data_IF_936754842340
#
_entry.id   IF_936754842340
#
_cell.length_a   1.000
_cell.length_b   1.000
_cell.length_c   1.000
_cell.angle_alpha   90.00
_cell.angle_beta   90.00
_cell.angle_gamma   90.00
#
_symmetry.space_group_name_H-M   'P 1'
#
loop_
_entity.id
_entity.type
_entity.pdbx_description
1 polymer ?
#
# COMPACT_ATOMS: atom_id res chain seq x y z
N UNK A 1 -29.63 5.55 -11.63
CA UNK A 1 -28.83 4.83 -12.48
C UNK A 1 -28.16 3.94 -11.60
N UNK A 2 -27.71 2.77 -11.73
CA UNK A 2 -26.77 1.54 -11.11
C UNK A 2 -25.42 2.34 -11.10
N UNK A 3 -24.49 2.44 -9.64
CA UNK A 3 -23.05 2.80 -9.77
C UNK A 3 -22.19 2.15 -10.93
N UNK A 4 -21.69 2.61 -11.34
CA UNK A 4 -20.38 1.79 -12.21
C UNK A 4 -19.08 1.13 -10.78
N UNK A 5 -18.50 0.58 -11.42
CA UNK A 5 -17.23 -0.19 -10.21
C UNK A 5 -17.23 1.03 -9.64
N UNK A 6 -15.97 1.90 -10.63
CA UNK A 6 -15.75 3.38 -10.14
C UNK A 6 -16.38 3.83 -9.47
N UNK A 7 -17.47 4.31 -9.36
CA UNK A 7 -18.64 5.19 -8.64
C UNK A 7 -18.61 4.63 -7.43
N UNK A 8 -19.03 3.39 -7.03
CA UNK A 8 -18.91 2.44 -5.91
C UNK A 8 -17.89 2.15 -5.33
N UNK A 9 -16.46 2.44 -5.77
CA UNK A 9 -14.97 2.10 -5.01
C UNK A 9 -14.92 3.81 -4.25
N UNK A 10 -14.93 4.82 -5.18
CA UNK A 10 -15.08 6.04 -5.31
C UNK A 10 -16.03 6.52 -3.87
N UNK A 11 -16.77 5.85 -3.74
CA UNK A 11 -18.01 6.56 -3.05
C UNK A 11 -17.93 5.84 -1.96
N UNK A 12 -17.05 4.67 -1.38
CA UNK A 12 -16.42 3.74 -0.23
C UNK A 12 -15.36 4.82 0.48
N UNK A 13 -14.73 5.43 -0.60
CA UNK A 13 -13.51 6.21 -0.13
C UNK A 13 -13.97 7.34 0.27
N UNK A 14 -14.57 7.75 -0.36
CA UNK A 14 -15.47 9.20 0.31
C UNK A 14 -16.80 9.60 1.23
N UNK A 15 -16.88 8.41 1.88
CA UNK A 15 -17.70 8.20 2.97
C UNK A 15 -19.11 8.15 2.58
N UNK A 16 -19.46 7.93 0.73
CA UNK A 16 -20.63 8.41 0.51
C UNK A 16 -21.41 6.54 0.42
N UNK A 17 -22.85 6.51 0.28
CA UNK A 17 -23.53 5.25 -0.18
C UNK A 17 -22.78 4.59 -0.77
N UNK A 18 -22.96 3.53 -1.23
CA UNK A 18 -22.89 2.24 -2.23
C UNK A 18 -23.94 1.25 -2.23
N UNK A 19 -23.63 0.67 -3.67
CA UNK A 19 -24.44 -0.64 -3.87
C UNK A 19 -23.69 -1.74 -3.56
N UNK A 20 -22.80 -2.08 -3.58
CA UNK A 20 -22.34 -3.14 -3.07
C UNK A 20 -20.79 -2.89 -2.04
N UNK A 21 -20.11 -4.07 -1.45
CA UNK A 21 -18.89 -3.84 -0.54
C UNK A 21 -17.78 -3.75 -1.70
N UNK A 22 -17.40 -2.74 -1.98
CA UNK A 22 -16.31 -2.73 -3.40
C UNK A 22 -15.22 -3.96 -2.62
N UNK A 23 -14.17 -4.00 -4.43
CA UNK A 23 -13.49 -5.37 -3.96
C UNK A 23 -12.56 -4.84 -4.84
N UNK A 24 -10.99 -4.57 -3.93
CA UNK A 24 -9.94 -4.42 -4.69
C UNK A 24 -8.59 -5.70 -4.67
N UNK A 25 -8.30 -5.87 -6.23
CA UNK A 25 -8.22 -4.90 -6.54
C UNK A 25 -9.29 -4.90 -8.14
N UNK A 26 -10.72 -5.46 -7.78
CA UNK A 26 -11.22 -5.43 -9.10
C UNK A 26 -12.15 -4.25 -9.32
N UNK A 27 -12.59 -3.48 -8.60
CA UNK A 27 -13.10 -2.58 -8.76
C UNK A 27 -12.58 -1.13 -8.93
N UNK A 28 -11.39 -1.20 -8.41
CA UNK A 28 -10.28 -0.19 -8.85
C UNK A 28 -9.20 -0.87 -9.02
N UNK A 29 -8.58 -0.92 -10.07
CA UNK A 29 -7.60 -1.50 -10.96
C UNK A 29 -5.65 -1.23 -10.28
N UNK A 30 -4.97 -1.35 -9.94
CA UNK A 30 -3.37 -1.00 -9.20
C UNK A 30 -2.71 -1.05 -10.62
N UNK A 31 -1.67 0.03 -10.43
CA UNK A 31 -0.61 0.07 -11.06
C UNK A 31 0.40 0.54 -10.19
N UNK A 32 1.61 0.34 -10.87
CA UNK A 32 2.99 0.90 -9.49
C UNK A 32 3.14 -0.34 -8.58
N UNK A 33 3.96 0.13 -7.81
CA UNK A 33 4.11 -0.95 -6.70
C UNK A 33 3.13 -1.74 -6.01
N UNK A 34 2.75 -3.19 -5.81
CA UNK A 34 1.76 -3.91 -4.72
C UNK A 34 0.97 -4.59 -6.25
N UNK A 35 0.86 -4.03 -7.57
CA UNK A 35 -0.01 -4.80 -8.16
C UNK A 35 1.17 -4.97 -9.47
N UNK A 36 2.06 -4.14 -9.94
CA UNK A 36 3.48 -4.81 -10.35
C UNK A 36 3.93 -4.35 -9.77
N UNK A 37 6.02 -4.84 -9.68
CA UNK A 37 6.74 -4.50 -8.71
C UNK A 37 7.10 -2.71 -9.42
N UNK A 38 6.55 -2.28 -10.04
CA UNK A 38 6.37 -0.63 -10.02
C UNK A 38 7.46 -0.29 -10.42
N UNK A 39 8.19 1.16 -10.74
CA UNK A 39 9.22 1.18 -11.47
C UNK A 39 10.55 0.95 -10.36
N UNK A 40 11.19 -0.03 -11.16
CA UNK A 40 12.41 -0.57 -10.67
C UNK A 40 13.48 -0.10 -9.91
N UNK A 41 13.49 1.06 -10.36
CA UNK A 41 13.89 2.19 -9.87
C UNK A 41 13.79 2.93 -8.10
N UNK A 42 12.49 2.26 -7.45
CA UNK A 42 12.22 2.55 -5.86
C UNK A 42 12.32 1.12 -5.42
N UNK A 43 12.04 -0.12 -6.06
CA UNK A 43 11.92 -1.19 -5.25
C UNK A 43 12.83 -2.38 -6.23
N UNK A 44 13.43 -2.26 -6.77
CA UNK A 44 14.33 -2.75 -7.84
C UNK A 44 13.66 -3.27 -8.87
N UNK A 45 14.40 -3.76 -10.30
CA UNK A 45 14.05 -4.99 -10.83
C UNK A 45 13.33 -6.45 -10.41
N UNK A 46 12.22 -6.43 -11.33
CA UNK A 46 11.90 -7.95 -11.10
C UNK A 46 12.87 -8.98 -11.20
N UNK A 47 13.41 -9.88 -10.37
CA UNK A 47 14.03 -10.93 -10.06
C UNK A 47 15.36 -10.74 -9.48
N UNK A 48 15.41 -9.26 -9.17
CA UNK A 48 16.79 -8.91 -8.10
C UNK A 48 17.75 -7.70 -8.68
N UNK A 49 18.33 -7.12 -8.21
CA UNK A 49 19.26 -6.54 -8.85
C UNK A 49 19.03 -4.56 -8.24
N UNK A 50 20.17 -3.54 -8.72
CA UNK A 50 19.83 -2.76 -8.27
C UNK A 50 18.85 -1.56 -8.33
N UNK A 51 18.09 -0.96 -7.68
CA UNK A 51 17.46 -0.23 -7.66
C UNK A 51 18.35 1.46 -7.98
N UNK A 52 17.35 2.64 -8.46
CA UNK A 52 17.91 4.46 -8.85
C UNK A 52 18.78 4.74 -7.78
N UNK A 53 18.34 4.04 -6.49
CA UNK A 53 19.40 4.39 -4.92
C UNK A 53 20.63 3.59 -4.93
N UNK A 54 20.58 2.92 -5.96
CA UNK A 54 22.22 1.88 -5.54
C UNK A 54 21.97 0.89 -4.53
N UNK A 55 20.44 0.65 -4.23
CA UNK A 55 20.29 -0.55 -3.05
C UNK A 55 20.30 -1.86 -4.12
N UNK A 56 20.75 -3.03 -3.72
CA UNK A 56 20.25 -4.20 -3.99
C UNK A 56 19.35 -4.87 -3.61
N UNK A 57 18.39 -6.03 -4.60
CA UNK A 57 16.97 -5.79 -4.50
C UNK A 57 17.41 -7.56 -4.73
N UNK A 58 16.75 -8.35 -3.67
CA UNK A 58 16.70 -10.05 -4.23
C UNK A 58 14.79 -10.15 -4.36
N UNK A 59 14.90 -11.02 -4.76
CA UNK A 59 13.19 -11.69 -4.64
C UNK A 59 12.76 -12.86 -4.24
N UNK A 60 12.96 -13.68 -2.46
CA UNK A 60 12.92 -14.48 -2.05
C UNK A 60 11.85 -15.05 -2.70
N UNK A 61 11.85 -16.60 -2.69
CA UNK A 61 10.30 -17.35 -3.26
C UNK A 61 9.81 -17.38 -2.17
N UNK A 62 9.86 -17.55 -0.84
CA UNK A 62 9.55 -17.69 0.37
C UNK A 62 8.53 -16.48 0.85
N UNK A 63 9.32 -14.91 0.24
CA UNK A 63 8.25 -14.08 -0.02
C UNK A 63 7.44 -13.83 -0.96
N UNK A 64 7.03 -14.69 -1.75
CA UNK A 64 6.25 -14.66 -3.10
C UNK A 64 6.70 -13.96 -4.07
N UNK A 65 8.13 -14.08 -4.09
CA UNK A 65 8.93 -13.04 -5.20
C UNK A 65 8.86 -11.81 -4.99
N UNK A 66 7.99 -11.10 -3.86
CA UNK A 66 8.05 -9.48 -3.29
C UNK A 66 9.60 -9.17 -3.21
N UNK A 67 9.93 -7.75 -3.98
CA UNK A 67 11.44 -7.64 -3.41
C UNK A 67 11.52 -7.07 -2.13
N UNK A 68 12.96 -7.55 -1.52
CA UNK A 68 13.60 -6.79 -0.65
C UNK A 68 14.88 -6.48 -0.77
N UNK A 69 15.07 -5.66 0.50
CA UNK A 69 16.94 -5.28 0.05
C UNK A 69 17.29 -6.16 0.64
N UNK A 70 18.68 -6.61 -0.28
CA UNK A 70 19.81 -7.75 -0.05
C UNK A 70 20.24 -7.52 1.57
N UNK A 71 19.92 -8.66 2.38
CA UNK A 71 20.59 -8.27 3.73
C UNK A 71 22.10 -8.37 3.68
N UNK A 72 22.48 -7.53 4.44
CA UNK A 72 23.64 -7.06 4.58
C UNK A 72 24.29 -5.97 3.73
N UNK A 73 23.39 -5.67 2.87
CA UNK A 73 24.11 -4.77 1.76
C UNK A 73 23.42 -3.40 1.18
N UNK A 74 23.59 -2.90 2.53
CA UNK A 74 23.66 -1.59 2.59
C UNK A 74 24.42 -0.64 2.51
N UNK A 75 23.95 0.91 2.51
CA UNK A 75 25.03 1.68 1.85
C UNK A 75 25.53 2.48 2.63
N UNK A 76 24.91 2.60 4.09
CA UNK A 76 25.03 3.60 5.18
C UNK A 76 24.63 2.99 6.58
N UNK A 77 24.94 3.12 7.83
CA UNK A 77 24.01 2.91 8.97
C UNK A 77 24.02 4.19 9.68
N UNK A 78 23.46 3.66 11.20
CA UNK A 78 23.07 4.48 12.40
C UNK A 78 24.51 5.65 12.48
N UNK A 79 25.45 4.88 12.40
CA UNK A 79 26.42 6.61 12.37
C UNK A 79 26.98 7.19 11.34
N UNK A 80 26.95 7.02 10.28
CA UNK A 80 26.76 7.42 8.70
C UNK A 80 26.02 8.27 8.42
N UNK A 81 24.42 7.94 8.91
CA UNK A 81 23.25 9.07 8.44
C UNK A 81 23.92 10.18 8.75
N UNK A 82 24.17 11.08 9.74
CA UNK A 82 24.71 11.97 9.56
C UNK A 82 25.22 12.91 8.69
N UNK A 83 25.78 11.75 7.84
CA UNK A 83 26.50 12.46 6.28
C UNK A 83 25.78 11.70 4.71
N UNK A 84 24.45 11.48 5.24
CA UNK A 84 23.53 11.10 4.23
C UNK A 84 23.21 11.58 3.01
N UNK A 85 24.06 13.17 3.13
CA UNK A 85 24.18 13.96 1.83
C UNK A 85 24.77 13.49 0.94
N UNK A 86 26.11 13.21 1.32
CA UNK A 86 27.26 12.52 0.32
C UNK A 86 27.16 10.81 0.30
N UNK A 87 26.42 10.51 0.70
CA UNK A 87 26.07 8.81 0.58
C UNK A 87 24.87 8.44 -0.41
N UNK A 88 23.84 9.24 -0.63
CA UNK A 88 22.85 9.25 -1.06
C UNK A 88 22.71 10.05 -1.98
N UNK A 89 22.19 9.08 -3.16
CA UNK A 89 22.28 9.21 -4.72
C UNK A 89 20.17 9.18 -4.80
N UNK A 90 19.53 10.47 -5.29
CA UNK A 90 18.58 10.44 -5.79
C UNK A 90 18.24 10.34 -7.13
N UNK A 91 17.53 9.33 -7.57
CA UNK A 91 17.37 8.86 -8.99
C UNK A 91 17.01 10.47 -9.93
N UNK A 92 17.70 10.81 -11.21
CA UNK A 92 16.96 11.64 -11.96
C UNK A 92 15.92 11.08 -12.50
N UNK A 93 14.34 11.62 -12.12
CA UNK A 93 13.09 11.36 -12.67
C UNK A 93 12.84 11.87 -13.81
N UNK A 94 14.38 12.72 -14.90
CA UNK A 94 14.11 13.35 -16.03
C UNK A 94 14.77 12.26 -17.03
N UNK A 95 15.28 11.55 -16.12
CA UNK A 95 16.30 10.45 -17.30
C UNK A 95 14.85 9.71 -17.60
N UNK A 96 13.95 9.26 -16.88
CA UNK A 96 13.32 7.73 -16.95
C UNK A 96 12.27 8.06 -17.72
N UNK A 97 12.00 7.08 -19.04
CA UNK A 97 11.18 7.46 -20.41
C UNK A 97 10.03 6.68 -19.35
N UNK A 98 9.27 7.87 -18.94
CA UNK A 98 7.66 7.73 -18.28
C UNK A 98 6.76 7.47 -19.24
N UNK A 99 6.70 7.86 -20.65
CA UNK A 99 5.57 7.26 -21.56
C UNK A 99 5.84 5.74 -21.90
N UNK A 100 6.89 5.47 -21.67
CA UNK A 100 7.02 4.11 -22.47
C UNK A 100 6.53 3.14 -21.33
N UNK A 101 6.84 3.63 -20.16
CA UNK A 101 6.97 2.91 -18.92
C UNK A 101 5.41 2.91 -18.48
N UNK A 102 4.79 3.84 -18.38
CA UNK A 102 3.42 3.67 -18.44
C UNK A 102 2.64 3.33 -19.57
N UNK A 103 2.74 3.06 -20.56
CA UNK A 103 2.36 2.50 -21.77
C UNK A 103 2.36 0.85 -21.48
N UNK A 104 3.72 0.80 -21.12
CA UNK A 104 4.09 -1.14 -20.93
C UNK A 104 2.98 -1.08 -19.54
N UNK A 105 3.07 -0.48 -18.55
CA UNK A 105 2.58 -1.51 -17.62
C UNK A 105 0.50 -0.98 -17.43
N UNK A 106 0.34 -0.16 -18.03
CA UNK A 106 -1.37 0.15 -18.30
C UNK A 106 -1.68 -0.54 -19.08
N UNK A 107 -0.85 -1.81 -20.41
CA UNK A 107 -1.30 -2.72 -20.77
C UNK A 107 -1.63 -3.87 -20.06
N UNK A 108 -0.78 -4.05 -18.77
CA UNK A 108 -0.71 -5.36 -17.94
C UNK A 108 -2.40 -5.69 -16.94
N UNK A 109 -3.17 -4.20 -17.19
CA UNK A 109 -4.63 -4.53 -17.02
C UNK A 109 -5.60 -4.70 -17.93
N UNK A 110 -5.81 -5.88 -17.62
CA UNK A 110 -6.92 -6.70 -18.07
C UNK A 110 -8.00 -6.35 -17.97
N UNK A 111 -8.65 -6.43 -18.87
CA UNK A 111 -10.45 -5.45 -19.20
C UNK A 111 -10.73 -4.13 -18.53
N UNK A 112 -9.60 -3.45 -18.66
CA UNK A 112 -9.56 -1.94 -17.76
C UNK A 112 -10.20 -1.20 -18.36
N UNK A 113 -11.17 -0.46 -18.34
CA UNK A 113 -11.93 0.46 -18.83
C UNK A 113 -11.70 2.18 -17.83
N UNK A 114 -11.17 3.32 -18.15
CA UNK A 114 -11.02 4.23 -16.97
C UNK A 114 -12.29 5.15 -16.27
N UNK A 115 -13.45 4.43 -17.52
CA UNK A 115 -14.44 5.45 -17.18
C UNK A 115 -15.53 4.36 -15.99
N UNK A 116 -14.97 3.10 -15.78
CA UNK A 116 -15.71 2.02 -15.51
C UNK A 116 -14.79 1.57 -14.12
N UNK A 117 -13.53 1.29 -13.95
CA UNK A 117 -12.48 1.54 -12.85
C UNK A 117 -12.19 2.38 -12.65
N UNK A 118 -11.87 2.81 -11.19
CA UNK A 118 -10.47 3.46 -10.67
C UNK A 118 -9.10 2.94 -10.71
N UNK A 119 -8.45 4.20 -11.26
CA UNK A 119 -7.28 3.16 -11.06
C UNK A 119 -6.60 3.84 -9.98
N UNK A 120 -5.44 3.08 -8.95
CA UNK A 120 -4.44 3.20 -8.36
C UNK A 120 -2.66 3.18 -8.63
N UNK A 121 -2.18 4.25 -8.34
CA UNK A 121 -0.78 3.69 -8.35
C UNK A 121 -0.12 3.44 -7.13
N UNK A 122 0.05 2.41 -6.81
CA UNK A 122 1.32 2.02 -5.89
C UNK A 122 2.48 2.66 -5.66
N UNK A 123 2.70 3.45 -4.70
CA UNK A 123 4.13 4.02 -4.43
C UNK A 123 5.16 2.96 -3.24
N UNK A 124 5.68 2.38 -3.95
CA UNK A 124 6.77 1.62 -2.71
C UNK A 124 7.40 2.32 -1.93
N UNK A 125 8.27 2.06 -0.98
CA UNK A 125 9.25 2.39 0.01
C UNK A 125 8.95 4.20 0.14
N UNK A 126 8.10 4.20 1.26
CA UNK A 126 8.13 5.42 1.87
C UNK A 126 9.04 5.97 2.57
N UNK A 127 8.95 6.99 3.40
CA UNK A 127 9.85 7.62 3.95
C UNK A 127 10.67 6.78 5.46
N UNK A 128 10.18 5.90 6.07
CA UNK A 128 10.45 4.98 6.86
C UNK A 128 11.33 3.87 6.18
N UNK A 129 10.47 2.79 5.03
CA UNK A 129 11.02 1.89 4.39
C UNK A 129 11.71 2.31 3.76
N UNK A 130 12.45 3.16 3.12
CA UNK A 130 13.25 4.07 2.09
C UNK A 130 14.03 4.20 2.99
N UNK A 131 14.34 4.90 3.81
CA UNK A 131 15.68 4.76 5.59
C UNK A 131 16.03 3.41 5.71
N UNK A 132 15.29 2.35 5.92
CA UNK A 132 15.46 1.13 6.04
C UNK A 132 16.07 0.64 5.23
N UNK A 133 15.57 0.56 3.79
CA UNK A 133 16.30 0.03 2.73
C UNK A 133 17.92 0.50 2.64
N UNK A 134 17.78 1.99 2.45
CA UNK A 134 19.40 2.47 2.79
C UNK A 134 20.34 1.93 3.73
N UNK A 135 19.62 1.58 4.83
CA UNK A 135 21.00 1.45 6.10
C UNK A 135 20.40 0.31 7.28
N UNK A 136 19.41 -0.89 6.61
CA UNK A 136 18.88 -2.12 7.11
C UNK A 136 18.28 -1.48 8.26
N UNK A 137 17.11 -2.50 8.84
CA UNK A 137 16.35 -2.26 9.54
C UNK A 137 16.46 -1.73 11.24
N UNK A 138 17.69 -2.65 11.56
CA UNK A 138 18.14 -2.46 13.06
C UNK A 138 18.68 -1.33 12.71
N UNK A 139 19.50 -0.91 12.22
CA UNK A 139 20.16 0.53 12.22
C UNK A 139 19.43 1.58 12.17
N UNK A 140 18.30 1.58 11.22
CA UNK A 140 17.36 2.65 11.35
C UNK A 140 16.54 2.48 12.84
N UNK A 141 16.53 1.79 13.02
CA UNK A 141 15.24 1.48 14.50
C UNK A 141 16.43 2.14 15.62
N UNK A 142 17.55 2.64 15.65
CA UNK A 142 18.69 2.56 16.61
C UNK A 142 19.05 4.62 16.07
N UNK A 143 19.45 4.69 14.30
CA UNK A 143 19.18 6.22 14.45
C UNK A 143 17.89 6.71 14.31
N UNK A 144 16.93 6.29 14.53
CA UNK A 144 15.74 7.33 15.13
C UNK A 144 15.58 7.80 16.25
N UNK A 145 16.73 7.08 17.23
CA UNK A 145 16.50 7.46 18.67
C UNK A 145 17.97 8.33 19.00
N UNK A 146 19.12 7.93 18.08
CA UNK A 146 20.37 8.51 18.38
C UNK A 146 20.59 9.87 17.60
N UNK A 147 20.17 9.46 16.13
CA UNK A 147 20.30 10.48 15.04
C UNK A 147 19.08 11.20 14.35
N UNK A 148 18.01 11.32 15.53
CA UNK A 148 16.67 11.70 14.67
C UNK A 148 16.85 12.99 13.87
N UNK A 149 17.54 14.14 14.12
CA UNK A 149 17.61 15.46 13.04
C UNK A 149 18.12 14.93 11.72
N UNK A 150 19.02 14.17 12.20
CA UNK A 150 19.72 13.27 10.56
C UNK A 150 18.51 12.61 9.47
N UNK A 151 17.75 11.80 10.72
CA UNK A 151 16.66 11.27 9.98
C UNK A 151 15.39 12.01 9.56
N UNK A 152 15.14 13.20 10.32
CA UNK A 152 14.19 13.75 10.04
C UNK A 152 14.71 14.84 8.26
N UNK A 153 15.77 15.29 8.52
CA UNK A 153 16.14 16.07 7.21
C UNK A 153 16.82 14.95 5.86
N UNK A 154 16.87 13.60 6.29
CA UNK A 154 16.59 12.57 5.12
C UNK A 154 15.27 12.11 4.58
N UNK A 155 14.73 12.16 5.79
CA UNK A 155 13.16 11.74 5.39
C UNK A 155 12.40 12.69 4.30
N UNK A 156 12.96 14.33 5.04
CA UNK A 156 12.41 15.40 4.69
C UNK A 156 12.74 15.48 2.87
N UNK A 157 13.88 15.07 2.36
CA UNK A 157 14.50 15.15 0.93
C UNK A 157 13.96 13.87 0.36
N UNK A 158 13.57 12.74 1.15
CA UNK A 158 13.06 11.28 0.27
C UNK A 158 11.44 12.24 0.14
N UNK A 159 10.66 12.89 0.72
CA UNK A 159 9.38 13.54 0.61
C UNK A 159 9.48 14.52 -0.55
N UNK A 160 10.50 14.91 -0.47
CA UNK A 160 10.51 16.35 -1.50
C UNK A 160 10.75 15.06 -3.24
N UNK A 161 11.81 14.71 -2.73
CA UNK A 161 11.34 13.45 -4.29
C UNK A 161 10.11 13.18 -4.52
N UNK A 162 9.82 11.79 -3.81
CA UNK A 162 8.42 11.40 -3.47
C UNK A 162 7.36 12.43 -4.16
N UNK A 163 7.32 13.49 -3.87
CA UNK A 163 6.52 14.42 -4.23
C UNK A 163 6.42 15.12 -5.82
N UNK A 164 7.85 15.32 -5.95
CA UNK A 164 8.12 15.09 -7.70
C UNK A 164 7.68 13.71 -8.82
N UNK A 165 8.07 12.62 -7.51
CA UNK A 165 7.51 11.68 -8.39
C UNK A 165 6.28 11.49 -8.44
N UNK A 166 5.50 12.28 -7.59
CA UNK A 166 3.83 11.86 -7.93
C UNK A 166 3.40 12.98 -9.22
N UNK A 167 4.45 13.63 -9.25
CA UNK A 167 3.86 14.64 -10.69
C UNK A 167 3.97 14.06 -11.91
N UNK A 168 5.05 13.25 -11.60
CA UNK A 168 5.26 12.52 -13.12
C UNK A 168 4.34 11.75 -13.07
N UNK A 169 3.73 10.78 -12.27
CA UNK A 169 2.85 9.78 -12.03
C UNK A 169 1.35 10.24 -12.11
N UNK A 170 1.10 11.67 -11.46
CA UNK A 170 0.30 12.61 -12.28
C UNK A 170 -0.14 12.29 -13.81
N UNK A 171 1.22 13.16 -14.58
CA UNK A 171 0.95 13.13 -15.75
C UNK A 171 1.44 12.26 -16.76
N UNK A 172 1.95 10.76 -16.56
CA UNK A 172 1.95 9.80 -17.38
C UNK A 172 0.95 8.53 -16.97
N UNK A 173 0.68 8.41 -15.90
CA UNK A 173 -0.23 7.37 -15.33
C UNK A 173 -1.79 7.69 -15.28
N UNK A 174 -2.10 9.30 -14.77
CA UNK A 174 -3.20 9.98 -14.25
C UNK A 174 -4.46 9.03 -13.53
N UNK A 175 -3.69 8.35 -12.03
CA UNK A 175 -4.66 7.64 -11.46
C UNK A 175 -5.55 8.33 -10.90
N UNK A 176 -6.69 8.06 -10.18
CA UNK A 176 -7.63 8.25 -9.41
C UNK A 176 -6.84 8.65 -7.74
N UNK A 177 -6.38 7.68 -7.61
CA UNK A 177 -5.82 7.31 -6.20
C UNK A 177 -3.72 7.36 -6.39
N UNK A 178 -3.22 7.87 -5.11
CA UNK A 178 -2.03 7.46 -4.98
C UNK A 178 -1.99 6.65 -3.46
N UNK A 179 -1.53 5.90 -3.83
CA UNK A 179 -1.12 4.78 -2.35
C UNK A 179 0.06 4.63 -2.17
N UNK A 180 0.38 5.55 -0.87
CA UNK A 180 2.21 5.50 -0.33
C UNK A 180 2.14 4.25 0.93
N UNK A 181 3.08 3.25 0.06
CA UNK A 181 3.65 2.16 0.92
C UNK A 181 4.39 2.70 2.03
N UNK A 182 4.47 2.29 3.41
CA UNK A 182 5.57 2.71 4.46
C UNK A 182 4.50 1.85 5.59
N UNK A 183 5.68 0.69 5.89
CA UNK A 183 5.02 -0.11 6.78
C UNK A 183 5.82 -0.04 8.06
N UNK A 184 4.84 0.52 9.09
CA UNK A 184 5.10 0.92 10.19
C UNK A 184 5.39 0.09 11.45
N UNK A 185 4.60 -1.25 11.18
CA UNK A 185 4.31 -2.15 12.57
C UNK A 185 4.66 -3.67 12.01
N UNK A 186 4.83 -4.69 12.62
CA UNK A 186 4.42 -5.83 12.94
C UNK A 186 3.18 -6.32 13.48
N UNK A 187 2.60 -7.95 13.08
CA UNK A 187 1.78 -8.12 13.82
C UNK A 187 1.21 -7.81 15.21
N UNK A 188 2.85 -7.17 16.07
CA UNK A 188 2.46 -7.29 17.30
C UNK A 188 2.72 -5.95 17.98
N UNK A 189 2.57 -4.85 16.98
CA UNK A 189 3.04 -3.27 17.14
C UNK A 189 3.67 -2.88 15.99
N UNK A 190 3.67 -1.73 16.44
CA UNK A 190 4.57 -0.54 16.03
C UNK A 190 5.92 -1.04 15.77
N UNK A 191 7.09 -1.08 15.16
CA UNK A 191 8.03 -0.57 15.57
C UNK A 191 9.19 0.28 16.15
N UNK A 192 8.26 1.79 16.14
CA UNK A 192 8.67 2.47 17.26
C UNK A 192 7.61 3.09 18.04
N UNK A 193 8.01 3.89 18.83
CA UNK A 193 6.71 4.76 19.70
C UNK A 193 6.16 4.99 19.14
N UNK A 194 4.68 6.01 18.72
CA UNK A 194 3.70 6.25 18.81
C UNK A 194 4.19 8.05 18.65
N UNK A 195 5.11 8.34 19.50
CA UNK A 195 6.17 9.40 20.13
C UNK A 195 7.09 9.84 18.69
N UNK A 196 7.77 8.86 18.71
CA UNK A 196 8.59 8.79 17.40
C UNK A 196 7.93 8.38 16.22
N UNK A 197 6.89 7.90 15.69
CA UNK A 197 6.38 8.42 14.25
C UNK A 197 5.71 9.79 14.38
N UNK A 198 4.77 10.28 15.49
CA UNK A 198 4.34 11.57 15.65
C UNK A 198 5.59 12.70 15.26
N UNK A 199 6.84 12.60 15.47
CA UNK A 199 7.65 13.86 15.40
C UNK A 199 8.01 13.38 14.20
N UNK A 200 8.77 12.01 13.71
CA UNK A 200 9.76 11.91 12.78
C UNK A 200 9.59 11.23 11.88
N UNK A 201 8.19 11.14 11.17
CA UNK A 201 7.71 10.60 10.19
C UNK A 201 6.05 11.03 9.51
N UNK A 202 4.98 10.88 10.72
CA UNK A 202 3.99 11.79 10.27
C UNK A 202 3.79 12.84 9.71
N UNK A 203 5.00 13.89 9.72
CA UNK A 203 4.98 15.72 8.86
C UNK A 203 5.16 14.64 7.53
N UNK A 204 5.94 14.03 7.01
CA UNK A 204 6.81 13.93 5.84
C UNK A 204 5.20 12.99 5.04
N UNK A 205 4.48 11.89 5.76
CA UNK A 205 3.14 11.13 5.56
C UNK A 205 2.54 12.27 5.43
N UNK A 206 2.07 13.62 6.03
CA UNK A 206 0.83 14.78 5.63
C UNK A 206 1.58 15.25 4.34
N UNK A 207 2.82 15.44 4.51
CA UNK A 207 3.55 16.39 3.57
C UNK A 207 3.24 15.98 2.31
N UNK A 208 3.13 14.74 1.47
CA UNK A 208 3.38 13.27 0.29
C UNK A 208 1.38 14.17 0.36
N UNK A 209 0.60 13.34 1.35
CA UNK A 209 -0.76 13.27 1.41
C UNK A 209 -1.34 14.39 0.87
N UNK A 210 -0.74 15.87 1.51
CA UNK A 210 -1.05 17.29 1.28
C UNK A 210 -0.46 17.58 -0.90
N UNK A 211 0.24 17.37 -0.94
CA UNK A 211 0.54 17.75 -2.35
C UNK A 211 -0.04 16.47 -3.52
N UNK A 212 -0.28 15.01 -2.72
CA UNK A 212 -1.08 13.94 -3.74
C UNK A 212 -2.68 14.69 -4.51
N UNK A 213 -2.98 15.65 -2.75
CA UNK A 213 -4.16 16.33 -3.21
C UNK A 213 -4.36 17.76 -3.53
N UNK A 214 -3.25 18.14 -4.07
CA UNK A 214 -3.16 19.11 -4.78
C UNK A 214 -2.96 18.66 -6.39
N UNK A 215 -2.40 18.20 -6.36
CA UNK A 215 -2.39 16.97 -7.91
C UNK A 215 -3.66 16.29 -8.28
N UNK A 216 -4.68 16.44 -7.76
CA UNK A 216 -6.27 16.53 -7.75
C UNK A 216 -6.16 14.52 -7.61
N UNK A 217 -5.57 14.11 -6.42
CA UNK A 217 -5.54 12.11 -6.43
C UNK A 217 -5.60 12.36 -5.07
N UNK A 218 -6.15 11.07 -5.06
CA UNK A 218 -7.10 10.70 -3.59
C UNK A 218 -5.46 10.00 -3.11
N UNK A 219 -5.33 10.59 -1.78
CA UNK A 219 -3.69 10.01 -1.05
C UNK A 219 -4.79 8.39 -0.13
N UNK A 220 -3.95 7.45 -0.09
CA UNK A 220 -3.97 6.41 0.31
C UNK A 220 -2.91 6.00 1.25
N UNK A 221 -3.19 5.73 2.50
CA UNK A 221 -1.74 5.39 3.08
C UNK A 221 -1.83 3.64 3.12
N UNK A 222 -0.87 3.23 3.08
CA UNK A 222 -0.27 1.70 3.19
C UNK A 222 -0.09 1.04 4.31
N UNK A 223 -0.11 0.33 5.29
CA UNK A 223 0.94 -0.17 6.26
C UNK A 223 -0.12 -1.61 6.85
N UNK A 224 0.79 -2.41 6.78
CA UNK A 224 0.32 -3.59 7.43
C UNK A 224 0.73 -3.83 8.65
N UNK A 225 0.36 -5.04 9.66
CA UNK A 225 0.37 -5.01 11.09
C UNK A 225 -0.43 -4.39 12.09
N UNK A 226 -0.33 -4.42 13.06
CA UNK A 226 -1.09 -3.59 14.55
C UNK A 226 -0.46 -2.36 14.48
N UNK A 227 -1.71 -1.32 13.75
CA UNK A 227 -1.34 -0.17 13.46
C UNK A 227 -2.74 0.74 14.21
N UNK A 228 -3.73 -0.10 14.62
CA UNK A 228 -4.89 0.76 14.78
C UNK A 228 -4.90 1.90 16.50
N UNK A 229 -3.48 1.86 16.77
CA UNK A 229 -2.48 2.74 17.69
C UNK A 229 -2.86 4.10 17.11
N UNK A 230 -2.43 4.20 15.49
CA UNK A 230 -1.89 5.54 15.05
C UNK A 230 -2.85 5.94 13.95
N UNK A 231 -4.45 5.44 14.02
CA UNK A 231 -5.61 5.41 13.32
C UNK A 231 -5.78 6.97 13.16
N UNK A 232 -5.80 7.92 14.20
CA UNK A 232 -6.21 9.17 14.24
C UNK A 232 -4.93 9.75 14.01
N UNK A 233 -3.35 9.53 13.83
CA UNK A 233 -2.66 10.03 12.63
C UNK A 233 -2.53 9.98 11.94
N UNK A 234 -2.90 8.68 10.87
CA UNK A 234 -3.19 8.65 9.88
C UNK A 234 -4.50 9.69 9.25
N UNK A 235 -5.23 9.49 9.98
CA UNK A 235 -6.61 10.61 9.47
C UNK A 235 -6.20 11.81 9.14
N UNK A 236 -5.37 12.45 10.30
CA UNK A 236 -4.87 13.90 10.32
C UNK A 236 -3.31 14.11 9.39
N UNK A 237 -2.69 13.02 8.91
CA UNK A 237 -2.33 12.96 7.71
C UNK A 237 -3.30 13.93 6.34
N UNK A 238 -4.21 13.30 6.60
CA UNK A 238 -5.33 13.14 5.40
C UNK A 238 -5.60 12.15 4.29
N UNK A 239 -4.84 11.30 4.97
CA UNK A 239 -5.17 9.92 4.04
C UNK A 239 -6.86 9.45 4.06
N UNK A 240 -7.59 9.31 2.75
CA UNK A 240 -8.54 8.79 2.43
C UNK A 240 -9.13 7.29 2.65
N UNK A 241 -7.91 6.80 2.98
CA UNK A 241 -8.14 5.45 3.40
C UNK A 241 -6.88 4.98 3.95
N UNK A 242 -6.97 4.01 4.80
CA UNK A 242 -5.70 2.95 5.48
C UNK A 242 -5.78 1.30 4.71
N UNK A 243 -5.29 0.96 3.96
CA UNK A 243 -4.91 -0.62 3.41
C UNK A 243 -4.05 -1.72 4.19
N UNK A 244 -4.28 -2.69 3.48
CA UNK A 244 -3.48 -3.52 4.25
C UNK A 244 -4.12 -4.01 5.47
N UNK A 245 -5.20 -3.51 6.25
CA UNK A 245 -5.89 -3.23 7.51
C UNK A 245 -6.11 -4.90 7.67
N UNK A 246 -5.15 -5.44 8.95
CA UNK A 246 -4.90 -7.10 8.91
C UNK A 246 -6.10 -6.80 10.14
N UNK A 247 -6.78 -8.48 10.19
CA UNK A 247 -7.53 -8.98 11.56
C UNK A 247 -6.97 -9.09 12.94
N UNK A 248 -5.26 -8.74 12.55
CA UNK A 248 -4.66 -8.29 14.12
C UNK A 248 -5.31 -6.80 14.79
N UNK A 249 -5.43 -6.27 14.27
CA UNK A 249 -7.13 -4.87 14.30
C UNK A 249 -7.85 -5.07 14.76
N UNK A 250 -8.77 -4.57 15.62
CA UNK A 250 -9.74 -4.06 15.74
C UNK A 250 -10.75 -3.63 14.62
N UNK A 251 -10.96 -4.15 13.47
CA UNK A 251 -11.67 -3.41 11.96
C UNK A 251 -12.97 -3.02 12.74
N UNK A 252 -13.94 -3.73 13.55
CA UNK A 252 -14.98 -3.19 13.37
C UNK A 252 -15.29 -2.32 14.49
N UNK A 253 -14.54 -1.89 15.62
CA UNK A 253 -14.25 -0.49 16.14
C UNK A 253 -13.60 0.31 15.49
N UNK A 254 -13.27 -0.15 14.76
CA UNK A 254 -12.72 0.65 13.71
C UNK A 254 -13.01 1.63 12.80
N UNK A 255 -14.34 1.09 12.07
CA UNK A 255 -15.25 1.03 11.22
C UNK A 255 -16.40 1.97 11.92
N UNK A 256 -16.53 1.22 12.83
CA UNK A 256 -17.91 2.18 13.82
C UNK A 256 -17.01 3.69 14.87
N UNK A 257 -16.15 3.54 14.83
CA UNK A 257 -15.28 4.73 15.46
C UNK A 257 -15.06 5.86 14.08
N UNK A 258 -14.66 6.06 13.32
CA UNK A 258 -13.82 6.76 12.39
C UNK A 258 -14.37 5.90 10.98
N UNK A 259 -15.40 5.26 10.42
CA UNK A 259 -15.84 5.06 9.02
C UNK A 259 -16.53 5.85 8.28
N UNK A 260 -16.63 7.47 9.11
CA UNK A 260 -17.22 8.72 8.41
C UNK A 260 -15.94 9.14 7.80
N UNK A 261 -14.73 9.19 8.37
CA UNK A 261 -13.32 9.84 8.43
C UNK A 261 -12.42 9.35 7.90
N UNK A 262 -12.34 8.02 7.81
CA UNK A 262 -11.40 6.94 7.37
C UNK A 262 -11.84 5.77 6.65
N UNK A 263 -11.79 5.22 5.48
CA UNK A 263 -11.93 4.01 4.45
C UNK A 263 -10.82 2.91 5.00
N UNK A 264 -11.28 1.32 5.12
CA UNK A 264 -10.69 0.30 5.62
C UNK A 264 -10.70 -0.41 4.33
N UNK A 265 -9.27 -0.68 3.87
CA UNK A 265 -9.10 -1.88 2.68
C UNK A 265 -8.06 -2.45 3.28
N UNK A 266 -8.60 -3.78 3.66
CA UNK A 266 -8.04 -5.38 3.59
C UNK A 266 -9.27 -6.28 4.90
N UNK A 267 -8.85 -6.25 5.61
CA UNK A 267 -9.70 -7.32 6.63
C UNK A 267 -9.84 -8.69 6.23
N UNK A 268 -9.27 -9.37 5.39
CA UNK A 268 -8.44 -10.61 4.93
C UNK A 268 -7.66 -11.62 5.60
N UNK A 269 -7.78 -12.39 6.17
CA UNK A 269 -6.53 -12.78 6.79
C UNK A 269 -5.52 -13.77 6.39
N UNK A 270 -4.26 -13.04 5.67
CA UNK A 270 -3.15 -13.77 5.14
C UNK A 270 -2.03 -14.11 6.01
N UNK A 271 -2.27 -14.00 7.49
CA UNK A 271 -1.63 -14.06 8.22
C UNK A 271 -1.86 -15.80 9.00
N UNK A 272 -3.28 -15.52 8.59
CA UNK A 272 -4.44 -16.79 9.45
C UNK A 272 -4.05 -17.84 9.02
N UNK A 273 -5.18 -18.67 9.03
CA UNK A 273 -5.66 -20.22 8.18
C UNK A 273 -5.61 -20.17 6.48
N UNK A 274 -6.36 -18.92 6.10
CA UNK A 274 -6.61 -19.09 4.66
C UNK A 274 -5.64 -18.35 4.00
N UNK A 275 -4.30 -17.81 4.76
CA UNK A 275 -2.84 -17.62 4.18
C UNK A 275 -1.78 -18.32 4.14
N UNK A 276 -2.62 -19.91 4.73
CA UNK A 276 -1.23 -21.22 5.07
C UNK A 276 -1.10 -21.36 3.38
N UNK A 277 0.09 -22.32 3.00
CA UNK A 277 0.45 -22.53 1.76
C UNK A 277 -0.37 -23.51 1.29
N UNK A 278 -0.86 -24.54 2.16
CA UNK A 278 -1.89 -25.75 2.78
C UNK A 278 -3.12 -25.78 2.72
N UNK A 279 -3.38 -24.06 2.84
CA UNK A 279 -5.03 -24.21 3.05
C UNK A 279 -5.67 -24.67 2.12
N UNK A 280 -7.26 -24.95 2.23
CA UNK A 280 -7.80 -25.35 0.62
C UNK A 280 -8.13 -24.04 0.37
N UNK A 281 -9.14 -24.65 -0.70
CA UNK A 281 -9.86 -23.27 -1.65
C UNK A 281 -11.08 -23.04 -1.03
N UNK A 282 -11.76 -23.45 0.22
CA UNK A 282 -13.10 -23.83 1.03
C UNK A 282 -12.98 -22.58 2.55
N UNK A 283 -11.57 -23.01 2.69
CA UNK A 283 -10.89 -22.22 4.25
C UNK A 283 -10.85 -20.38 3.56
N UNK A 284 -10.58 -20.18 2.19
CA UNK A 284 -10.35 -19.51 1.61
C UNK A 284 -11.53 -18.38 1.71
N UNK A 285 -12.34 -19.39 0.32
CA UNK A 285 -13.63 -18.89 0.55
C UNK A 285 -14.46 -18.25 1.67
N UNK A 286 -14.19 -19.46 2.95
CA UNK A 286 -14.54 -18.83 4.36
C UNK A 286 -14.28 -17.68 4.76
N UNK A 287 -12.77 -17.30 4.89
CA UNK A 287 -12.50 -15.86 5.30
C UNK A 287 -13.29 -14.74 4.03
N UNK A 288 -13.41 -14.87 2.51
CA UNK A 288 -13.78 -14.33 2.10
C UNK A 288 -15.03 -13.35 2.62
N UNK A 289 -16.18 -14.52 3.23
CA UNK A 289 -17.84 -14.54 3.83
C UNK A 289 -17.72 -13.76 4.76
N UNK A 290 -16.39 -14.36 5.77
CA UNK A 290 -16.00 -13.75 7.16
C UNK A 290 -16.03 -12.10 6.80
N UNK A 291 -15.30 -12.15 5.68
CA UNK A 291 -15.32 -10.25 5.91
C UNK A 291 -16.51 -9.82 5.82
N UNK A 292 -17.39 -10.09 4.88
CA UNK A 292 -18.23 -9.37 4.01
C UNK A 292 -19.05 -9.49 5.30
N UNK A 293 -19.64 -10.60 5.50
CA UNK A 293 -20.35 -10.62 6.47
C UNK A 293 -20.33 -9.56 8.09
N UNK A 294 -18.72 -9.72 7.93
CA UNK A 294 -18.55 -8.90 9.60
C UNK A 294 -18.60 -7.11 9.19
N UNK A 295 -17.91 -6.80 7.62
CA UNK A 295 -17.31 -5.72 7.81
C UNK A 295 -17.62 -4.72 6.85
N UNK A 296 -18.40 -6.06 5.82
CA UNK A 296 -18.95 -5.00 4.19
C UNK A 296 -20.98 -4.74 4.63
N UNK A 297 -21.17 -4.78 5.99
CA UNK A 297 -22.27 -4.04 6.43
C UNK A 297 -21.60 -1.97 6.99
N UNK A 298 -20.59 -1.77 6.52
CA UNK A 298 -20.13 -0.31 7.44
C UNK A 298 -19.78 0.44 5.93
N UNK A 299 -20.09 1.34 5.03
CA UNK A 299 -20.05 2.16 4.02
C UNK A 299 -18.82 2.16 3.60
N UNK A 300 -17.97 2.37 4.21
CA UNK A 300 -16.33 2.59 4.00
C UNK A 300 -15.39 1.69 4.17
N UNK A 301 -15.60 0.39 4.59
CA UNK A 301 -15.04 -0.66 4.20
C UNK A 301 -14.94 -1.37 2.24
N UNK A 302 -13.62 -1.92 2.56
CA UNK A 302 -13.50 -2.48 0.95
C UNK A 302 -12.54 -3.79 1.21
N UNK A 303 -12.88 -4.50 0.58
CA UNK A 303 -12.38 -6.28 0.57
C UNK A 303 -11.19 -6.13 -0.33
N UNK A 304 -10.36 -6.44 0.94
CA UNK A 304 -8.76 -6.94 -0.50
C UNK A 304 -8.64 -8.51 0.31
N UNK A 305 -9.04 -9.42 -0.36
CA UNK A 305 -8.48 -10.69 -0.46
C UNK A 305 -7.17 -11.19 -0.81
N UNK A 306 -5.75 -11.38 -0.23
CA UNK A 306 -4.91 -11.55 -1.23
C UNK A 306 -4.25 -12.74 0.42
N UNK A 307 -3.07 -13.25 -0.94
CA UNK A 307 -2.41 -14.02 0.17
C UNK A 307 -1.08 -14.32 -0.67
N UNK A 308 -0.31 -14.66 -0.29
CA UNK A 308 1.34 -14.67 -0.72
C UNK A 308 1.21 -16.47 -1.02
N UNK A 309 2.14 -16.39 -2.28
CA UNK A 309 2.45 -17.81 -2.32
C UNK A 309 4.01 -18.29 -2.39
N UNK A 310 4.55 -19.04 -2.33
CA UNK A 310 6.05 -19.85 -2.54
C UNK A 310 6.53 -20.10 -3.66
N UNK A 311 6.45 -19.10 -4.25
CA UNK A 311 6.30 -18.94 -6.14
C UNK A 311 6.52 -17.79 -6.62
N UNK A 312 7.59 -17.92 -7.72
CA UNK A 312 8.02 -16.07 -8.63
C UNK A 312 7.16 -16.42 -9.52
N UNK A 313 6.56 -17.66 -10.17
CA UNK A 313 5.15 -17.85 -11.15
C UNK A 313 4.42 -16.97 -10.78
N UNK A 314 4.06 -15.67 -11.60
CA UNK A 314 2.99 -14.79 -11.15
C UNK A 314 1.77 -15.86 -11.47
N UNK A 315 1.47 -16.42 -12.25
CA UNK A 315 0.63 -17.05 -12.56
C UNK A 315 -0.13 -17.86 -11.07
N UNK A 316 1.03 -18.71 -10.62
CA UNK A 316 0.11 -19.38 -9.21
C UNK A 316 -0.13 -18.22 -8.13
N UNK A 317 0.67 -17.44 -7.98
CA UNK A 317 -0.67 -16.37 -7.44
C UNK A 317 -1.90 -15.94 -7.96
N UNK A 318 -1.94 -15.78 -8.59
CA UNK A 318 -3.11 -15.17 -10.11
C UNK A 318 -4.06 -17.01 -9.09
N UNK A 319 -3.76 -18.20 -9.99
CA UNK A 319 -4.66 -18.83 -9.60
C UNK A 319 -5.15 -19.38 -8.06
N UNK A 320 -4.23 -18.71 -7.27
CA UNK A 320 -4.80 -18.57 -5.75
C UNK A 320 -5.79 -17.87 -5.29
N UNK A 321 -5.86 -16.36 -5.88
CA UNK A 321 -6.03 -15.31 -5.99
C UNK A 321 -7.85 -15.46 -6.99
N UNK A 322 -7.94 -15.85 -7.68
CA UNK A 322 -8.81 -15.37 -8.47
C UNK A 322 -10.34 -16.39 -8.25
N UNK A 323 -10.73 -17.69 -7.66
CA UNK A 323 -11.38 -17.97 -6.77
C UNK A 323 -11.73 -17.03 -5.90
N UNK A 324 -10.81 -16.36 -5.25
CA UNK A 324 -11.34 -15.41 -4.03
C UNK A 324 -11.97 -14.07 -4.37
N UNK A 325 -11.51 -13.75 -5.51
CA UNK A 325 -11.92 -12.37 -6.16
C UNK A 325 -13.34 -12.69 -6.72
N UNK A 326 -13.29 -14.10 -7.37
CA UNK A 326 -14.97 -14.19 -7.92
C UNK A 326 -15.97 -14.36 -6.88
N UNK A 327 -15.38 -14.75 -5.89
CA UNK A 327 -16.61 -15.30 -4.75
C UNK A 327 -16.80 -13.95 -4.28
N UNK A 328 -15.77 -13.33 -3.83
CA UNK A 328 -16.13 -12.00 -3.48
C UNK A 328 -16.92 -10.97 -4.05
N UNK A 329 -16.87 -11.11 -5.34
CA UNK A 329 -18.02 -10.13 -6.32
C UNK A 329 -19.32 -10.71 -6.41
N UNK A 330 -19.66 -12.20 -6.23
CA UNK A 330 -20.55 -12.77 -6.29
C UNK A 330 -21.56 -12.56 -4.92
N UNK A 331 -20.39 -12.69 -3.82
CA UNK A 331 -21.01 -12.70 -2.60
C UNK A 331 -21.69 -11.38 -2.07
N UNK A 332 -20.64 -10.35 -2.60
CA UNK A 332 -20.82 -9.03 -2.08
C UNK A 332 -22.00 -8.06 -2.78
N UNK A 333 -22.38 -8.82 -4.01
CA UNK A 333 -23.39 -8.48 -5.02
C UNK A 333 -24.85 -9.06 -4.32
N UNK A 334 -24.56 -10.32 -3.55
CA UNK A 334 -25.62 -11.04 -3.27
C UNK A 334 -26.16 -9.92 -2.20
N UNK A 335 -24.92 -10.16 -1.13
CA UNK A 335 -25.38 -8.98 -0.03
C UNK A 335 -26.16 -7.67 -0.52
N UNK A 336 -25.60 -7.10 -1.09
CA UNK A 336 -25.62 -6.16 -1.50
C UNK A 336 -25.34 -4.94 -0.20
N UNK A 337 -25.75 -3.72 -0.37
CA UNK A 337 -25.42 -2.41 0.79
C UNK A 337 -27.34 -2.33 0.93
N UNK A 338 -28.03 -2.70 2.12
CA UNK A 338 -29.00 -2.28 2.38
C UNK A 338 -29.25 -0.82 3.08
N UNK A 339 -29.51 -0.02 2.76
CA UNK A 339 -29.54 1.07 3.63
C UNK A 339 -29.99 1.12 4.74
N UNK A 340 -29.19 0.41 5.57
CA UNK A 340 -29.80 0.90 6.98
C UNK A 340 -29.08 1.94 7.65
N UNK A 341 -30.02 3.37 7.43
CA UNK A 341 -29.75 4.61 8.46
C UNK A 341 -28.99 5.07 9.09
#
# INVERSE_FOLDING_TARGET
MSLTPKENYLNAINHKPTEWTPIFPIDCAGSGFGAYPGPWFEKGPMGGGYDGFGIRWITPASGGGAPIPAPNEHIMDSETIVDWKSIVKFPDLETVDWPTMAAEELKLLHNFDRDQTALEFGCGNGVFERVAALMGFEETLMALIEEPEACYELMEAITDYKIEFAKKVKQYYNPDIFNNYDDIATERGLFMSPDVYRKLIKPHHKRLNDAVKELGMIPIQHTCGLCESLIEDIIETGAAAWTSVQPVNDIVKLLEKYGDRIALIGGYDANGIPGRLDATVEERLADVHRCLDTYGKYPSYIIFPFVTVNSLDPKDMLDVMMPMLGEAIRYSHELGRTQSV
#
